data_IF_615815372617
#
_entry.id   IF_615815372617
#
_cell.length_a   1.000
_cell.length_b   1.000
_cell.length_c   1.000
_cell.angle_alpha   90.00
_cell.angle_beta   90.00
_cell.angle_gamma   90.00
#
_symmetry.space_group_name_H-M   'P 1'
#
loop_
_entity.id
_entity.type
_entity.pdbx_description
1 polymer ?
#
# COMPACT_ATOMS: atom_id res chain seq x y z
N UNK A 1 -3.72 -5.64 -12.29
CA UNK A 1 -1.96 -5.25 -12.90
C UNK A 1 -2.01 -4.31 -13.88
N UNK A 2 -2.98 -4.60 -14.89
CA UNK A 2 -3.29 -3.88 -16.17
C UNK A 2 -2.59 -1.97 -16.31
N UNK A 3 -3.02 -1.55 -15.18
CA UNK A 3 -2.62 0.30 -15.14
C UNK A 3 -0.99 -0.05 -15.02
N UNK A 4 -0.77 -0.86 -13.34
CA UNK A 4 0.96 -0.85 -13.68
C UNK A 4 1.60 -1.20 -14.47
N UNK A 5 1.16 -2.16 -15.01
CA UNK A 5 2.04 -3.07 -16.41
C UNK A 5 1.95 -2.10 -17.69
N UNK A 6 1.04 -0.81 -17.90
CA UNK A 6 0.42 0.13 -18.69
C UNK A 6 2.09 0.95 -18.16
N UNK A 7 2.21 1.12 -17.07
CA UNK A 7 3.08 2.30 -16.50
C UNK A 7 5.02 1.77 -16.44
N UNK A 8 4.63 0.34 -16.49
CA UNK A 8 6.04 0.14 -16.29
C UNK A 8 6.33 0.30 -14.81
N UNK A 9 5.54 -0.19 -14.12
CA UNK A 9 5.81 0.20 -12.91
C UNK A 9 5.67 -1.29 -12.00
N UNK A 10 6.54 -1.66 -11.46
CA UNK A 10 6.63 -3.15 -10.74
C UNK A 10 6.12 -3.08 -9.33
N UNK A 11 4.97 -3.73 -9.18
CA UNK A 11 4.18 -3.84 -8.34
C UNK A 11 4.07 -5.79 -7.57
N UNK A 12 4.77 -6.39 -6.47
CA UNK A 12 4.69 -7.18 -6.29
C UNK A 12 3.45 -8.34 -5.32
N UNK A 13 3.06 -7.32 -4.96
CA UNK A 13 1.24 -7.31 -4.56
C UNK A 13 0.78 -6.68 -4.60
N UNK A 14 -0.87 -7.07 -4.70
CA UNK A 14 -2.06 -6.10 -4.23
C UNK A 14 -2.98 -6.84 -3.62
N UNK A 15 -3.55 -6.34 -2.49
CA UNK A 15 -4.09 -6.82 -1.84
C UNK A 15 -5.37 -5.91 -1.28
N UNK A 16 -6.14 -6.46 -1.13
CA UNK A 16 -7.81 -6.16 -0.72
C UNK A 16 -8.15 -6.59 0.64
N UNK A 17 -7.24 -7.46 1.24
CA UNK A 17 -7.52 -7.82 2.86
C UNK A 17 -6.45 -7.49 3.38
N UNK A 18 -6.20 -5.56 3.80
CA UNK A 18 -5.29 -5.30 4.34
C UNK A 18 -4.19 -5.85 4.85
N UNK A 19 -3.84 -7.00 4.42
CA UNK A 19 -2.35 -7.86 4.42
C UNK A 19 -1.23 -7.37 3.88
N UNK A 20 -0.33 -6.93 4.73
CA UNK A 20 1.10 -6.99 3.70
C UNK A 20 1.95 -8.09 3.82
N UNK A 21 2.58 -8.75 2.78
CA UNK A 21 3.23 -9.58 2.14
C UNK A 21 4.99 -8.51 2.73
N UNK A 22 6.10 -9.43 3.79
CA UNK A 22 7.17 -8.05 3.75
C UNK A 22 8.29 -9.12 2.80
N UNK A 23 7.77 -10.23 2.51
CA UNK A 23 8.89 -10.70 1.56
C UNK A 23 8.40 -9.99 0.23
N UNK A 24 7.81 -9.52 -0.13
CA UNK A 24 7.80 -8.94 -1.87
C UNK A 24 8.34 -7.27 -1.52
N UNK A 25 9.02 -7.03 -2.19
CA UNK A 25 9.50 -4.99 -2.20
C UNK A 25 8.61 -4.45 -2.10
N UNK A 26 7.40 -4.39 -3.05
CA UNK A 26 6.47 -3.38 -3.84
C UNK A 26 5.20 -3.85 -3.26
N UNK A 27 4.48 -3.16 -2.54
CA UNK A 27 2.94 -3.83 -2.29
C UNK A 27 1.54 -2.17 -2.13
N UNK A 28 0.62 -2.48 -3.18
CA UNK A 28 -0.29 -1.45 -2.72
C UNK A 28 -1.72 -2.55 -2.21
N UNK A 29 -1.62 -1.73 -1.08
CA UNK A 29 -2.96 -2.13 -0.14
C UNK A 29 -3.99 -1.27 -0.15
N UNK A 30 -5.45 -1.93 -0.31
CA UNK A 30 -6.93 -1.46 0.01
C UNK A 30 -7.12 -1.37 1.48
N UNK A 31 -7.06 -0.09 1.98
CA UNK A 31 -7.72 -0.31 3.38
C UNK A 31 -8.83 0.18 3.32
N UNK A 32 -9.67 -0.06 2.49
CA UNK A 32 -11.40 -0.07 2.86
C UNK A 32 -11.85 -0.36 3.86
N UNK A 33 -13.06 -0.24 4.29
CA UNK A 33 -13.73 -0.85 4.83
C UNK A 33 -15.03 -0.77 4.33
N UNK A 34 -16.19 -1.52 5.22
CA UNK A 34 -17.68 -1.92 4.62
C UNK A 34 -18.01 -0.32 4.38
N UNK A 35 -17.65 0.81 5.69
CA UNK A 35 -17.97 2.31 5.22
C UNK A 35 -17.41 3.25 4.93
N UNK A 36 -16.40 2.73 4.35
CA UNK A 36 -15.68 3.71 3.20
C UNK A 36 -15.72 3.47 1.75
N UNK A 37 -15.97 1.84 1.39
CA UNK A 37 -16.23 1.49 -0.25
C UNK A 37 -14.47 1.35 -0.46
N UNK A 38 -14.34 0.43 -1.17
CA UNK A 38 -12.97 0.37 -1.54
C UNK A 38 -12.39 1.00 -2.54
N UNK A 39 -12.05 1.95 -1.97
CA UNK A 39 -11.69 3.86 -2.77
C UNK A 39 -10.24 3.65 -1.58
N UNK A 40 -10.01 3.50 -0.25
CA UNK A 40 -8.53 4.13 0.26
C UNK A 40 -7.55 3.04 -0.24
N UNK A 41 -6.69 3.05 -1.03
CA UNK A 41 -5.45 2.59 -1.59
C UNK A 41 -3.80 3.17 -0.81
N UNK A 42 -3.08 2.46 -0.21
CA UNK A 42 -1.79 2.92 0.05
C UNK A 42 -1.15 2.15 -0.42
N UNK A 43 0.17 2.70 -1.25
CA UNK A 43 1.45 1.87 -1.66
C UNK A 43 2.55 2.12 -0.62
N UNK A 44 3.51 0.75 -0.49
CA UNK A 44 4.26 0.68 0.13
C UNK A 44 5.45 -0.03 -0.40
N UNK A 45 6.49 0.53 -0.17
CA UNK A 45 7.82 -0.56 -0.23
C UNK A 45 8.46 -0.75 0.91
N UNK A 46 8.32 -2.25 0.97
CA UNK A 46 9.48 -3.11 2.02
C UNK A 46 10.63 -2.53 1.83
N UNK A 47 11.15 -2.75 0.83
CA UNK A 47 12.67 -2.16 0.24
C UNK A 47 13.16 -1.12 1.20
N UNK A 48 12.22 0.13 0.77
CA UNK A 48 12.69 1.56 1.08
C UNK A 48 11.94 1.67 2.64
N UNK A 49 11.13 0.73 3.22
CA UNK A 49 11.00 1.10 4.37
C UNK A 49 9.54 2.45 4.35
N UNK A 50 9.26 2.35 3.47
CA UNK A 50 8.78 3.64 2.67
C UNK A 50 6.80 3.22 3.08
N UNK A 51 6.25 4.17 3.10
CA UNK A 51 4.94 4.34 2.21
C UNK A 51 4.25 5.56 2.42
N UNK A 52 3.04 5.46 1.03
CA UNK A 52 2.07 6.85 0.87
C UNK A 52 0.80 6.67 0.65
N UNK A 53 0.33 7.37 1.28
CA UNK A 53 -0.89 7.27 1.73
C UNK A 53 -1.70 8.54 1.04
N UNK A 54 -2.47 8.66 0.15
CA UNK A 54 -3.25 10.10 -0.49
C UNK A 54 -4.12 10.64 0.40
N UNK A 55 -4.34 10.19 1.64
CA UNK A 55 -5.44 10.90 1.96
C UNK A 55 -4.78 11.35 2.94
N UNK A 56 -3.74 11.31 3.74
CA UNK A 56 -2.55 11.60 4.91
C UNK A 56 -2.81 11.46 6.19
N UNK A 57 -3.78 10.21 6.04
CA UNK A 57 -4.43 9.41 7.15
C UNK A 57 -3.44 8.85 8.16
N UNK A 58 -3.83 8.60 9.19
CA UNK A 58 -2.89 7.58 10.25
C UNK A 58 -2.38 6.70 9.70
N UNK A 59 -1.10 6.59 10.00
CA UNK A 59 -0.54 5.10 9.69
C UNK A 59 -1.22 3.51 9.65
N UNK A 60 -1.86 2.77 8.29
CA UNK A 60 -2.28 1.62 9.18
C UNK A 60 -1.86 0.98 9.92
N UNK A 61 -2.59 0.29 10.61
CA UNK A 61 -1.49 -0.45 11.74
C UNK A 61 -1.11 -2.01 11.09
N UNK A 62 -1.03 -2.19 9.72
CA UNK A 62 -0.62 -3.31 9.02
C UNK A 62 0.86 -3.01 8.51
N UNK A 63 1.22 -1.64 8.21
CA UNK A 63 2.01 -0.99 8.10
C UNK A 63 2.95 -0.95 9.03
N UNK A 64 4.45 -1.48 9.16
CA UNK A 64 4.80 -1.54 10.53
C UNK A 64 5.28 -0.21 10.75
N UNK A 65 5.73 -0.02 11.90
CA UNK A 65 5.71 1.64 12.70
C UNK A 65 7.16 2.03 12.45
N UNK A 66 8.35 1.23 12.00
CA UNK A 66 9.19 2.10 10.99
C UNK A 66 9.12 2.45 9.85
N UNK A 67 8.50 2.42 9.62
CA UNK A 67 7.99 3.09 7.93
C UNK A 67 7.33 4.44 7.75
N UNK A 68 8.42 5.10 7.53
CA UNK A 68 8.41 6.31 6.97
C UNK A 68 7.33 6.84 6.09
N UNK A 69 6.56 7.84 6.61
CA UNK A 69 5.37 8.57 5.35
C UNK A 69 6.11 9.10 4.62
N UNK A 70 5.84 8.99 3.03
CA UNK A 70 6.05 9.82 1.74
C UNK A 70 5.15 10.63 2.17
N UNK A 71 5.37 12.37 2.21
CA UNK A 71 4.97 13.42 2.22
C UNK A 71 5.08 13.77 0.27
#
# INVERSE_FOLDING_TARGET
>A
MKLADSLGVKVDQIDFKQNLDRSKDYAILNMSTPQIGGTHWVAVSNKGHVYFDPLGLPRPRVIPASYKYLS
#
